data_IF_434922094017
#
_entry.id   IF_434922094017
#
_cell.length_a   1.000
_cell.length_b   1.000
_cell.length_c   1.000
_cell.angle_alpha   90.00
_cell.angle_beta   90.00
_cell.angle_gamma   90.00
#
_symmetry.space_group_name_H-M   'P 1'
#
loop_
_entity.id
_entity.type
_entity.pdbx_description
1 polymer ?
#
# COMPACT_ATOMS: atom_id res chain seq x y z
N UNK A 1 -13.00 -10.72 15.98
CA UNK A 1 -14.24 -11.20 15.07
C UNK A 1 -14.24 -12.52 14.54
N UNK A 2 -13.09 -13.00 14.33
CA UNK A 2 -13.19 -14.24 13.90
C UNK A 2 -13.54 -15.31 14.96
N UNK A 3 -13.28 -15.10 16.23
CA UNK A 3 -13.15 -16.16 17.52
C UNK A 3 -14.23 -16.38 17.70
N UNK A 4 -15.24 -14.89 17.82
CA UNK A 4 -16.90 -14.77 17.65
C UNK A 4 -17.53 -15.67 16.97
N UNK A 5 -17.17 -15.81 15.95
CA UNK A 5 -18.00 -16.53 14.80
C UNK A 5 -17.94 -18.09 15.09
N UNK A 6 -16.37 -18.55 15.72
CA UNK A 6 -16.20 -19.36 15.82
C UNK A 6 -16.61 -20.24 17.28
N UNK A 7 -16.66 -19.22 18.48
CA UNK A 7 -16.80 -19.68 19.60
C UNK A 7 -18.60 -19.28 20.49
N UNK A 8 -19.22 -18.80 19.43
CA UNK A 8 -20.08 -18.09 19.65
C UNK A 8 -21.30 -19.27 20.03
N UNK A 9 -22.29 -19.30 20.90
CA UNK A 9 -23.30 -20.08 21.99
C UNK A 9 -24.28 -20.35 20.71
N UNK A 10 -24.56 -19.69 19.08
CA UNK A 10 -25.54 -20.24 18.05
C UNK A 10 -24.44 -20.39 17.23
N UNK A 11 -24.38 -21.72 16.31
CA UNK A 11 -24.37 -21.56 14.92
C UNK A 11 -25.25 -20.80 13.87
N UNK A 12 -24.50 -19.42 13.78
CA UNK A 12 -24.93 -18.60 12.49
C UNK A 12 -23.79 -18.84 11.66
N UNK A 13 -24.34 -18.57 10.18
CA UNK A 13 -23.70 -18.26 9.08
C UNK A 13 -23.04 -17.26 8.84
N UNK A 14 -21.80 -17.41 8.64
CA UNK A 14 -20.78 -16.21 8.43
C UNK A 14 -20.35 -15.60 7.32
N UNK A 15 -20.23 -14.86 6.69
CA UNK A 15 -19.38 -13.82 5.80
C UNK A 15 -17.94 -13.45 6.55
N UNK A 16 -17.03 -13.96 6.48
CA UNK A 16 -15.92 -12.34 6.65
C UNK A 16 -14.72 -12.08 5.65
N UNK A 17 -14.32 -10.69 5.32
CA UNK A 17 -13.90 -10.55 4.61
C UNK A 17 -12.58 -9.47 5.64
N UNK A 18 -11.58 -9.84 5.94
CA UNK A 18 -10.64 -9.82 6.82
C UNK A 18 -9.01 -9.06 6.14
N UNK A 19 -9.58 -8.54 4.71
CA UNK A 19 -8.31 -7.80 4.08
C UNK A 19 -7.34 -8.79 3.40
N UNK A 20 -6.08 -8.23 3.11
CA UNK A 20 -5.46 -9.23 2.46
C UNK A 20 -3.85 -8.41 1.88
N UNK A 21 -2.76 -9.12 1.65
CA UNK A 21 -1.67 -8.29 1.06
C UNK A 21 -1.98 -8.91 -0.37
N UNK A 22 -2.55 -8.18 -1.07
CA UNK A 22 -2.57 -8.63 -2.30
C UNK A 22 -1.59 -7.73 -3.49
N UNK A 23 -0.84 -9.00 -4.38
CA UNK A 23 0.29 -9.01 -4.99
C UNK A 23 0.22 -8.29 -6.31
N UNK A 24 0.93 -7.02 -6.86
CA UNK A 24 0.73 -7.05 -8.22
C UNK A 24 1.72 -7.35 -9.60
N UNK A 25 1.69 -8.07 -10.47
CA UNK A 25 2.53 -8.94 -10.77
C UNK A 25 2.98 -8.25 -12.30
N UNK A 26 4.18 -7.83 -12.71
CA UNK A 26 4.60 -7.19 -14.15
C UNK A 26 5.60 -7.94 -14.54
N UNK A 27 5.07 -8.95 -16.04
CA UNK A 27 5.52 -9.39 -16.63
C UNK A 27 6.29 -8.75 -17.73
N UNK A 28 7.45 -9.31 -18.23
CA UNK A 28 8.57 -8.75 -19.58
C UNK A 28 8.13 -7.86 -20.54
N UNK A 29 6.66 -8.00 -20.93
CA UNK A 29 5.76 -8.11 -21.95
C UNK A 29 4.66 -7.34 -21.72
N UNK A 30 4.91 -6.10 -20.36
CA UNK A 30 3.84 -5.31 -19.89
C UNK A 30 4.05 -4.01 -20.26
N UNK A 31 3.40 -2.84 -20.63
CA UNK A 31 3.64 -1.79 -20.98
C UNK A 31 4.03 -0.91 -19.39
N UNK A 32 5.04 -0.78 -19.78
CA UNK A 32 5.97 -0.21 -18.34
C UNK A 32 4.85 0.80 -17.93
N UNK A 33 4.55 1.92 -18.67
CA UNK A 33 3.65 3.29 -18.16
C UNK A 33 2.53 2.97 -17.34
N UNK A 34 1.65 1.87 -18.22
CA UNK A 34 0.64 1.32 -17.93
C UNK A 34 0.78 0.63 -16.72
N UNK A 35 2.30 -0.21 -16.28
CA UNK A 35 1.50 -1.21 -14.93
C UNK A 35 2.77 -0.06 -14.08
N UNK A 36 3.43 0.83 -13.81
CA UNK A 36 3.78 2.16 -13.28
C UNK A 36 2.21 2.58 -12.62
N UNK A 37 1.80 3.01 -13.73
CA UNK A 37 0.01 4.16 -13.45
C UNK A 37 -0.17 3.15 -12.11
N UNK A 38 -0.73 2.08 -12.64
CA UNK A 38 -1.34 0.81 -12.31
C UNK A 38 -0.93 0.47 -10.85
N UNK A 39 0.35 0.55 -10.65
CA UNK A 39 0.65 -0.20 -9.42
C UNK A 39 0.23 1.16 -8.29
N UNK A 40 0.96 2.41 -8.80
CA UNK A 40 0.76 3.47 -7.64
C UNK A 40 -0.35 3.77 -7.32
N UNK A 41 -1.54 3.29 -8.27
CA UNK A 41 -3.17 4.16 -8.19
C UNK A 41 -3.56 2.43 -6.87
N UNK A 42 -2.99 1.26 -7.41
CA UNK A 42 -3.14 0.34 -6.14
C UNK A 42 -3.18 0.19 -5.12
N UNK A 43 -1.49 1.08 -5.18
CA UNK A 43 -1.39 1.21 -3.77
C UNK A 43 -1.04 2.16 -2.92
N UNK A 44 -1.49 3.63 -3.39
CA UNK A 44 -2.16 5.22 -2.96
C UNK A 44 -3.11 5.38 -2.91
N UNK A 45 -4.35 4.79 -3.71
CA UNK A 45 -5.54 5.30 -3.35
C UNK A 45 -5.95 5.14 -2.26
N UNK A 46 -6.90 5.95 -1.60
CA UNK A 46 -6.66 6.34 -0.23
C UNK A 46 -5.82 5.69 0.93
N UNK A 47 -4.72 6.04 0.71
CA UNK A 47 -3.47 5.96 1.73
C UNK A 47 -3.06 5.08 1.54
N UNK A 48 -3.67 3.56 0.60
CA UNK A 48 -3.52 2.63 0.82
C UNK A 48 -4.32 1.60 1.81
N UNK A 49 -5.10 2.30 2.19
CA UNK A 49 -6.59 1.90 3.82
C UNK A 49 -7.59 1.10 2.64
N UNK A 50 -7.29 0.16 2.01
CA UNK A 50 -8.12 -0.69 1.00
C UNK A 50 -7.89 -1.85 1.36
N UNK A 51 -8.51 -3.07 1.44
CA UNK A 51 -8.63 -4.55 1.46
C UNK A 51 -8.12 -5.02 0.66
N UNK A 52 -8.03 -3.97 -0.55
CA UNK A 52 -7.18 -4.91 -2.08
C UNK A 52 -6.24 -4.49 -2.24
N UNK A 53 -5.48 -3.37 -1.46
CA UNK A 53 -4.25 -2.54 -2.13
C UNK A 53 -3.01 -3.30 -2.14
N UNK A 54 -2.42 -2.83 -3.57
CA UNK A 54 -1.50 -3.80 -3.90
C UNK A 54 -0.07 -3.56 -3.03
N UNK A 55 -0.01 -4.21 -2.22
CA UNK A 55 0.75 -3.77 -0.79
C UNK A 55 2.05 -4.73 -1.99
N UNK A 56 2.67 -5.65 -2.30
CA UNK A 56 3.36 -6.40 -3.17
C UNK A 56 3.57 -5.92 -4.73
N UNK A 57 4.33 -5.85 -4.89
CA UNK A 57 4.78 -5.47 -6.48
C UNK A 57 5.72 -6.23 -6.96
N UNK A 58 5.61 -7.55 -7.50
CA UNK A 58 6.75 -8.38 -8.22
C UNK A 58 6.63 -7.96 -9.28
N UNK A 59 8.33 -7.65 -9.84
CA UNK A 59 8.36 -7.40 -11.10
C UNK A 59 9.56 -8.63 -11.84
N UNK A 60 9.68 -8.57 -13.00
CA UNK A 60 10.23 -9.47 -14.11
C UNK A 60 11.50 -8.67 -13.87
N UNK A 61 12.71 -9.83 -13.69
CA UNK A 61 13.97 -8.86 -13.56
C UNK A 61 14.19 -8.46 -14.43
N UNK A 62 14.24 -8.55 -16.36
CA UNK A 62 14.43 -7.63 -17.07
C UNK A 62 13.80 -5.94 -17.16
N UNK A 63 12.61 -5.77 -16.59
CA UNK A 63 12.15 -4.62 -16.17
C UNK A 63 12.22 -4.18 -14.73
N UNK A 64 13.27 -4.90 -13.61
CA UNK A 64 13.34 -3.93 -11.80
C UNK A 64 13.61 -3.00 -12.36
N UNK A 65 14.63 -3.06 -12.75
CA UNK A 65 15.23 -1.15 -12.83
C UNK A 65 14.22 -0.05 -13.13
N UNK A 66 14.02 -0.69 -14.74
CA UNK A 66 13.24 0.56 -15.39
C UNK A 66 12.16 1.00 -14.28
N UNK A 67 11.22 -0.08 -14.02
CA UNK A 67 10.16 0.02 -13.10
C UNK A 67 10.11 0.66 -12.01
N UNK A 68 11.25 0.14 -10.76
CA UNK A 68 11.18 0.91 -9.83
C UNK A 68 11.84 2.55 -9.91
N UNK A 69 12.69 2.83 -11.10
CA UNK A 69 12.92 4.39 -11.00
C UNK A 69 11.68 4.79 -11.37
N UNK A 70 10.75 4.64 -12.33
CA UNK A 70 9.69 5.34 -12.96
C UNK A 70 8.62 5.24 -11.98
N UNK A 71 8.68 4.15 -11.07
CA UNK A 71 7.33 4.22 -9.88
C UNK A 71 7.94 5.02 -8.97
N UNK A 72 8.76 5.33 -8.53
CA UNK A 72 9.92 6.11 -7.30
C UNK A 72 9.40 7.49 -7.90
N UNK A 73 9.98 7.93 -9.53
CA UNK A 73 9.49 9.47 -9.55
C UNK A 73 7.90 9.35 -9.48
N UNK A 74 7.10 8.36 -9.66
CA UNK A 74 5.96 9.31 -9.70
C UNK A 74 5.17 9.16 -8.96
N UNK A 75 5.91 8.37 -7.85
CA UNK A 75 5.04 8.64 -5.95
C UNK A 75 5.81 10.02 -5.20
N UNK A 76 6.93 10.08 -6.26
CA UNK A 76 7.41 11.66 -5.08
C UNK A 76 6.68 12.87 -6.21
N UNK A 77 5.59 12.33 -6.76
CA UNK A 77 4.71 14.04 -7.78
C UNK A 77 3.61 13.73 -7.12
N UNK A 78 3.22 12.66 -5.55
CA UNK A 78 2.09 12.60 -5.20
C UNK A 78 2.10 14.14 -4.22
N UNK A 79 0.67 14.43 -3.99
CA UNK A 79 0.50 15.79 -3.50
C UNK A 79 -0.32 15.42 -2.65
N UNK A 80 1.10 15.29 -1.17
CA UNK A 80 0.17 15.21 0.25
C UNK A 80 -0.13 16.09 0.71
N UNK A 81 -1.40 15.80 1.52
CA UNK A 81 -1.81 17.69 1.92
C UNK A 81 -3.09 17.46 2.82
N UNK A 82 -3.60 18.37 2.72
CA UNK A 82 -5.46 18.66 3.22
C UNK A 82 -6.74 17.80 2.40
N UNK A 83 -7.04 16.95 2.95
CA UNK A 83 -8.11 16.71 2.68
C UNK A 83 -9.23 17.48 1.42
N UNK A 84 -9.55 18.88 2.07
CA UNK A 84 -10.03 19.00 1.77
C UNK A 84 -10.16 20.25 0.69
N UNK A 85 -8.30 20.20 0.22
CA UNK A 85 -7.95 20.76 -1.27
C UNK A 85 -8.10 19.93 -2.53
N UNK A 86 -8.50 20.27 -3.52
CA UNK A 86 -8.90 19.26 -4.83
C UNK A 86 -7.31 18.86 -5.54
N UNK A 87 -6.74 19.01 -4.91
CA UNK A 87 -5.67 18.61 -5.92
C UNK A 87 -4.82 18.01 -4.76
N UNK A 88 -5.29 17.61 -3.48
CA UNK A 88 -4.84 16.67 -2.46
C UNK A 88 -4.75 15.19 -2.97
N UNK A 89 -3.49 14.38 -3.20
CA UNK A 89 -4.06 13.12 -3.80
C UNK A 89 -3.25 12.14 -2.79
N UNK A 90 -2.85 12.38 -1.40
CA UNK A 90 -2.79 11.67 -0.51
C UNK A 90 -2.88 12.65 1.14
N UNK A 91 -4.29 12.17 1.53
CA UNK A 91 -4.58 12.90 2.75
C UNK A 91 -3.84 12.14 3.57
N UNK A 92 -5.02 11.97 4.95
CA UNK A 92 -4.12 11.48 6.64
C UNK A 92 -4.59 10.14 6.16
N UNK A 93 -3.89 9.11 7.88
CA UNK A 93 -4.45 8.15 7.96
C UNK A 93 -5.55 8.32 8.62
N UNK A 94 -6.43 7.33 8.76
CA UNK A 94 -7.40 7.42 9.85
C UNK A 94 -7.36 7.76 11.47
N UNK A 95 -6.17 7.26 11.91
CA UNK A 95 -6.27 7.72 13.21
C UNK A 95 -4.62 7.16 13.67
N UNK A 96 -4.31 7.49 15.16
CA UNK A 96 -3.01 7.92 15.43
C UNK A 96 -2.57 6.60 15.44
N UNK A 97 -3.39 5.51 16.03
CA UNK A 97 -3.12 3.57 15.90
C UNK A 97 -2.59 3.47 14.34
N UNK A 98 -3.35 3.75 13.66
CA UNK A 98 -2.54 3.10 12.40
C UNK A 98 -2.07 3.62 12.03
N UNK A 99 -1.54 4.92 11.97
CA UNK A 99 -0.04 5.79 12.18
C UNK A 99 0.74 5.23 12.45
N UNK A 100 0.83 4.85 14.02
CA UNK A 100 1.76 3.97 14.88
C UNK A 100 2.41 3.19 14.23
N UNK A 101 1.08 2.07 13.86
CA UNK A 101 1.45 0.74 13.14
C UNK A 101 2.05 0.81 11.76
N UNK A 102 2.00 2.11 11.33
CA UNK A 102 2.61 1.92 9.97
C UNK A 102 3.83 2.41 10.00
N UNK A 103 4.15 3.33 11.06
CA UNK A 103 6.06 3.97 11.15
C UNK A 103 6.10 2.87 11.49
N UNK A 104 5.86 1.86 12.56
CA UNK A 104 6.78 0.67 13.23
C UNK A 104 6.92 -0.40 11.99
N UNK A 105 6.48 -0.90 11.21
CA UNK A 105 6.58 -2.24 9.71
C UNK A 105 7.37 -0.92 9.04
N UNK A 106 7.32 0.35 9.15
CA UNK A 106 9.00 0.97 8.11
C UNK A 106 9.97 0.61 8.90
N UNK A 107 10.20 1.24 10.09
CA UNK A 107 11.17 0.66 11.16
C UNK A 107 11.74 -0.57 11.17
N UNK A 108 10.79 -0.97 11.06
CA UNK A 108 11.25 -2.86 11.28
C UNK A 108 11.95 -3.45 10.25
N UNK A 109 11.19 -2.93 8.83
CA UNK A 109 11.82 -3.20 7.27
C UNK A 109 13.39 -2.82 7.25
N UNK A 110 13.57 -1.51 7.60
CA UNK A 110 15.33 -0.99 7.97
C UNK A 110 15.88 -1.59 8.37
N UNK A 111 15.10 -1.82 9.81
CA UNK A 111 16.47 -2.90 10.66
C UNK A 111 16.59 -4.20 9.51
N UNK A 112 15.74 -4.67 8.95
CA UNK A 112 16.35 -6.18 8.42
C UNK A 112 16.87 -5.97 6.98
N UNK A 113 17.74 -4.62 6.78
CA UNK A 113 18.32 -4.21 5.80
C UNK A 113 17.43 -3.82 4.45
N UNK A 114 16.29 -3.61 4.40
CA UNK A 114 15.25 -3.20 3.26
C UNK A 114 15.98 -2.33 2.71
N UNK A 115 16.20 -2.10 1.73
CA UNK A 115 15.97 -0.62 1.05
C UNK A 115 15.15 0.73 1.05
N UNK A 116 15.20 1.41 1.58
CA UNK A 116 14.15 2.63 1.71
C UNK A 116 14.69 3.50 0.68
N UNK A 117 13.88 3.48 -0.57
CA UNK A 117 14.01 4.08 -1.85
C UNK A 117 13.34 5.69 -1.79
N UNK A 118 12.07 5.66 -1.32
CA UNK A 118 11.54 6.78 -0.94
C UNK A 118 11.03 6.52 0.32
N UNK A 119 10.68 7.99 1.15
CA UNK A 119 10.11 7.79 2.38
C UNK A 119 10.02 9.21 2.92
N UNK A 120 9.61 9.71 4.06
CA UNK A 120 9.51 11.30 5.01
C UNK A 120 8.93 10.69 6.24
N UNK A 121 9.18 11.73 7.09
CA UNK A 121 8.64 12.34 8.35
C UNK A 121 7.38 12.13 8.26
N UNK A 122 6.33 10.72 9.08
CA UNK A 122 5.40 10.92 9.43
C UNK A 122 4.26 12.38 10.09
N UNK A 123 3.85 13.52 9.04
CA UNK A 123 3.63 14.53 9.98
C UNK A 123 1.79 14.10 10.46
N UNK A 124 1.65 14.56 11.56
CA UNK A 124 0.30 14.19 12.79
C UNK A 124 -0.88 15.06 11.98
#
# INVERSE_FOLDING_TARGET
MGALAVTGPTLKRVGLELGGNAPCVVLDDADLDLAVHAAVVGRFLHQGQICMSSNWIIVDASLQEDFVEAFVERVRQLKVGDPDLADTVIGPLINRRQLEGAVARIEAAKAESIELLLGGAAHG
#
